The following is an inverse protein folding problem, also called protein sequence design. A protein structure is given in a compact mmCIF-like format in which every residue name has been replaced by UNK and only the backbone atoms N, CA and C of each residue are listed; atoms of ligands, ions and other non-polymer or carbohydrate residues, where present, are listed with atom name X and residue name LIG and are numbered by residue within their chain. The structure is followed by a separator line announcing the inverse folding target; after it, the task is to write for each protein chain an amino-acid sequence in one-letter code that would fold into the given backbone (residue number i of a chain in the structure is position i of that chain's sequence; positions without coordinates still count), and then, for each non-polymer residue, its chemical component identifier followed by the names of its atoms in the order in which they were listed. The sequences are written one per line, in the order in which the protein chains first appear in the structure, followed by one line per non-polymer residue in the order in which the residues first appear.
data_IF_673980790555
#
_entry.id   IF_673980790555
#
_cell.length_a   1.000
_cell.length_b   1.000
_cell.length_c   1.000
_cell.angle_alpha   90.00
_cell.angle_beta   90.00
_cell.angle_gamma   90.00
#
_symmetry.space_group_name_H-M   'P 1'
#
loop_
_entity.id
_entity.type
_entity.pdbx_description
1 polymer ?
#
# COMPACT_ATOMS: atom_id res chain seq x y z
N UNK A 1 -0.92 -29.74 -7.42
CA UNK A 1 -1.30 -29.17 -6.21
C UNK A 1 -1.56 -27.58 -6.43
N UNK A 2 -2.93 -27.46 -5.95
CA UNK A 2 -3.51 -25.84 -5.31
C UNK A 2 -2.35 -24.86 -5.23
N UNK A 3 -2.56 -24.12 -5.38
CA UNK A 3 -1.69 -22.90 -5.47
C UNK A 3 -1.96 -22.10 -3.79
N UNK A 4 -1.10 -22.29 -2.98
CA UNK A 4 -0.71 -21.84 -1.83
C UNK A 4 -1.30 -20.20 -1.89
N UNK A 5 -2.40 -19.82 -0.61
CA UNK A 5 -2.79 -18.74 -1.05
C UNK A 5 -2.04 -17.78 0.32
N UNK A 6 -1.81 -16.60 -0.31
CA UNK A 6 -0.98 -15.54 0.42
C UNK A 6 -2.54 -15.01 1.39
N UNK A 7 -2.80 -15.15 1.97
CA UNK A 7 -3.54 -14.42 3.21
C UNK A 7 -3.08 -13.19 4.00
N UNK A 8 -2.67 -12.16 3.11
CA UNK A 8 -2.65 -10.77 3.69
C UNK A 8 -3.12 -10.33 4.93
N UNK A 9 -4.68 -11.05 5.64
CA UNK A 9 -5.38 -10.57 6.67
C UNK A 9 -4.52 -11.22 7.79
N UNK A 10 -3.64 -12.70 7.61
CA UNK A 10 -3.09 -13.23 8.32
C UNK A 10 -1.74 -12.78 8.64
N UNK A 11 -0.97 -12.39 7.80
CA UNK A 11 0.18 -11.60 7.66
C UNK A 11 0.06 -9.86 8.32
N UNK A 12 -0.84 -9.85 8.35
CA UNK A 12 -1.44 -8.33 9.22
C UNK A 12 -1.48 -8.80 10.17
N UNK A 13 -1.97 -9.47 10.71
CA UNK A 13 -2.11 -9.29 11.96
C UNK A 13 -1.15 -10.21 12.81
N UNK A 14 -0.20 -10.83 12.04
CA UNK A 14 1.21 -10.93 12.73
C UNK A 14 2.03 -9.50 12.81
N UNK A 15 2.16 -8.93 11.83
CA UNK A 15 3.17 -7.45 11.89
C UNK A 15 2.36 -6.63 12.48
N UNK A 16 0.96 -6.55 13.31
CA UNK A 16 0.24 -5.44 13.77
C UNK A 16 0.53 -5.71 15.50
N UNK A 17 0.46 -7.47 15.83
CA UNK A 17 1.11 -7.92 16.69
C UNK A 17 2.68 -7.03 17.62
N UNK A 18 3.36 -7.96 16.23
CA UNK A 18 5.06 -7.25 16.59
C UNK A 18 4.53 -5.10 16.87
N UNK A 19 4.20 -4.32 15.71
CA UNK A 19 3.88 -3.17 16.14
C UNK A 19 2.91 -2.80 17.43
N UNK A 20 2.17 -3.65 18.05
CA UNK A 20 1.62 -3.29 19.68
C UNK A 20 2.78 -3.27 20.78
N UNK A 21 3.77 -3.98 20.51
CA UNK A 21 4.47 -4.14 21.07
C UNK A 21 5.38 -3.12 21.26
N UNK A 22 5.65 -2.73 19.80
CA UNK A 22 6.69 -1.10 19.64
C UNK A 22 5.90 -0.05 20.58
N UNK A 23 4.84 -0.17 19.97
CA UNK A 23 3.64 0.70 20.50
C UNK A 23 3.76 1.12 21.82
N UNK A 24 3.68 -0.01 22.52
CA UNK A 24 3.57 -0.12 24.25
C UNK A 24 4.90 0.15 25.01
N UNK A 25 6.06 -0.37 24.28
CA UNK A 25 7.17 0.34 24.64
C UNK A 25 7.62 1.67 24.67
N UNK A 26 6.70 2.85 23.01
CA UNK A 26 6.93 4.01 23.01
C UNK A 26 6.33 4.24 24.14
N UNK A 27 5.37 4.22 24.81
CA UNK A 27 4.14 4.89 25.72
C UNK A 27 5.09 4.76 26.93
N UNK A 28 5.50 3.77 27.77
CA UNK A 28 6.11 3.19 28.65
C UNK A 28 7.68 3.87 28.85
N UNK A 29 8.42 3.67 27.93
CA UNK A 29 9.92 4.38 28.10
C UNK A 29 10.14 6.01 27.58
N UNK A 30 8.58 6.43 26.73
CA UNK A 30 9.15 7.36 26.13
C UNK A 30 8.02 8.63 26.11
N UNK A 31 6.66 7.67 27.03
CA UNK A 31 5.68 8.64 27.07
C UNK A 31 5.03 9.18 25.84
N UNK A 32 5.45 8.81 24.67
CA UNK A 32 4.90 8.89 23.43
C UNK A 32 3.94 7.98 22.68
N UNK A 33 2.74 8.65 22.21
CA UNK A 33 1.43 7.34 21.67
C UNK A 33 1.61 8.08 20.19
N UNK A 34 2.35 6.99 19.36
CA UNK A 34 1.75 7.29 17.42
C UNK A 34 0.74 8.02 17.42
N UNK A 35 0.68 8.42 16.82
CA UNK A 35 -0.23 9.31 16.05
C UNK A 35 -0.67 9.71 14.68
N UNK A 36 -2.04 9.34 13.95
CA UNK A 36 -2.34 9.80 12.88
C UNK A 36 -3.12 10.66 12.65
N UNK A 37 -3.15 11.41 12.00
CA UNK A 37 -4.15 12.62 11.28
C UNK A 37 -4.78 12.18 10.04
N UNK A 38 -5.55 11.49 9.26
CA UNK A 38 -6.75 11.27 8.54
C UNK A 38 -7.12 12.37 7.77
N UNK A 39 -7.00 12.58 6.55
CA UNK A 39 -7.76 13.92 5.99
C UNK A 39 -8.49 13.40 4.38
N UNK A 40 -9.82 13.32 4.90
CA UNK A 40 -10.75 12.82 3.60
C UNK A 40 -11.68 14.28 3.04
N UNK A 41 -11.49 14.17 1.70
CA UNK A 41 -12.21 15.44 1.03
C UNK A 41 -13.22 14.74 0.18
N UNK A 42 -14.89 14.84 0.80
CA UNK A 42 -15.68 14.67 -0.12
C UNK A 42 -16.54 13.38 0.48
N UNK A 43 -17.32 12.92 -0.58
CA UNK A 43 -17.83 11.37 -0.08
C UNK A 43 -18.09 10.38 -0.92
N UNK A 44 -16.98 10.37 -1.64
CA UNK A 44 -16.13 8.82 -2.23
C UNK A 44 -16.87 7.87 -1.45
N UNK A 45 -17.93 6.71 -1.41
CA UNK A 45 -18.18 5.50 -0.31
C UNK A 45 -16.80 4.80 0.15
N UNK A 46 -15.90 4.61 -1.39
CA UNK A 46 -14.60 4.08 -1.00
C UNK A 46 -13.86 4.61 0.08
N UNK A 47 -13.73 5.38 -0.46
CA UNK A 47 -12.44 6.11 0.29
C UNK A 47 -13.41 6.42 1.63
N UNK A 48 -14.41 6.70 1.94
CA UNK A 48 -14.79 6.96 3.49
C UNK A 48 -14.92 5.55 4.32
N UNK A 49 -14.73 4.61 3.24
CA UNK A 49 -14.67 2.96 3.69
C UNK A 49 -13.18 2.68 4.27
N UNK A 50 -12.39 3.01 3.27
CA UNK A 50 -10.84 2.58 3.80
C UNK A 50 -10.51 3.70 4.88
N UNK A 51 -10.83 5.01 5.33
CA UNK A 51 -10.53 5.49 6.32
C UNK A 51 -10.93 5.68 7.58
N UNK A 52 -12.26 4.74 7.41
CA UNK A 52 -12.81 4.11 8.64
C UNK A 52 -12.48 3.14 9.54
N UNK A 53 -11.82 2.18 7.79
CA UNK A 53 -10.41 0.77 8.49
C UNK A 53 -9.43 1.55 9.26
N UNK A 54 -9.14 2.18 8.26
CA UNK A 54 -7.74 2.64 9.22
C UNK A 54 -7.59 3.34 10.43
N UNK A 55 -8.64 4.32 10.56
CA UNK A 55 -8.95 4.63 11.98
C UNK A 55 -9.51 3.43 12.95
N UNK A 56 -10.55 2.37 12.89
CA UNK A 56 -10.49 1.32 13.29
C UNK A 56 -9.42 0.70 14.29
N UNK A 57 -8.05 0.28 12.90
CA UNK A 57 -7.27 -0.06 13.00
C UNK A 57 -5.76 0.26 14.38
N UNK A 58 -6.07 1.88 14.14
CA UNK A 58 -5.45 2.61 15.03
C UNK A 58 -5.51 2.75 16.20
N UNK A 59 -7.36 2.62 16.56
CA UNK A 59 -7.56 2.90 17.75
C UNK A 59 -7.25 1.30 18.45
N UNK A 60 -7.52 0.02 17.49
CA UNK A 60 -7.30 -1.35 18.17
C UNK A 60 -6.44 -1.65 18.47
N UNK A 61 -4.93 -0.86 18.55
CA UNK A 61 -3.54 -0.59 17.89
C UNK A 61 -2.96 0.15 19.36
N UNK A 62 -3.96 1.12 19.97
CA UNK A 62 -3.77 1.65 21.03
C UNK A 62 -3.03 3.09 20.41
N UNK A 63 -3.21 3.40 19.13
CA UNK A 63 -3.01 4.47 18.57
C UNK A 63 -4.02 5.75 18.54
N UNK A 64 -2.83 6.84 19.02
CA UNK A 64 -3.69 8.27 18.68
C UNK A 64 -4.43 8.44 17.11
N UNK A 65 -5.64 8.57 17.16
CA UNK A 65 -5.82 9.29 15.69
C UNK A 65 -7.02 9.75 16.05
N UNK A 66 -6.75 11.10 14.29
CA UNK A 66 -7.93 12.14 14.09
C UNK A 66 -8.29 12.06 12.79
N UNK A 67 -9.60 12.25 12.71
CA UNK A 67 -9.98 12.69 11.30
C UNK A 67 -10.51 13.88 10.74
N UNK A 68 -9.88 13.99 9.90
CA UNK A 68 -10.69 15.53 9.30
C UNK A 68 -11.39 15.83 8.22
N UNK A 69 -12.51 15.72 8.05
CA UNK A 69 -13.75 15.66 6.81
C UNK A 69 -14.08 16.68 6.70
N UNK A 70 -13.54 16.80 4.92
CA UNK A 70 -13.95 18.35 3.84
C UNK A 70 -15.12 17.91 3.47
N UNK A 71 -15.84 19.39 3.16
CA UNK A 71 -17.08 19.06 1.71
C UNK A 71 -15.99 18.70 0.61
N UNK A 72 -16.23 18.61 -0.52
CA UNK A 72 -15.88 18.42 -1.80
C UNK A 72 -15.51 19.38 -2.40
N UNK A 73 -15.96 20.62 -1.88
CA UNK A 73 -16.41 21.97 -2.61
C UNK A 73 -15.25 22.76 -1.77
N UNK A 74 -14.15 22.20 -0.78
CA UNK A 74 -12.92 22.90 -0.15
C UNK A 74 -12.33 23.23 -0.94
N UNK A 75 -11.23 24.55 -0.72
CA UNK A 75 -10.69 25.12 -1.64
C UNK A 75 -9.22 24.60 -1.44
N UNK A 76 -8.18 24.54 -2.10
CA UNK A 76 -6.82 23.51 -2.49
C UNK A 76 -6.52 25.06 -1.26
N UNK A 77 -6.89 25.90 -0.98
CA UNK A 77 -5.74 26.98 0.26
C UNK A 77 -6.36 26.66 1.66
N UNK A 78 -7.70 26.21 1.53
CA UNK A 78 -7.93 25.88 3.11
C UNK A 78 -7.60 24.33 3.25
N UNK A 79 -7.31 23.32 2.30
CA UNK A 79 -6.71 22.38 2.62
C UNK A 79 -5.06 22.13 3.01
N UNK A 80 -4.69 23.47 2.32
CA UNK A 80 -3.03 23.57 2.52
C UNK A 80 -2.67 24.15 3.79
N UNK A 81 -3.80 24.88 4.49
CA UNK A 81 -3.54 25.18 5.62
C UNK A 81 -3.74 24.65 6.82
N UNK A 82 -4.76 23.12 6.49
CA UNK A 82 -4.73 22.31 7.43
C UNK A 82 -4.11 21.15 7.82
N UNK A 83 -2.97 20.89 6.59
CA UNK A 83 -2.14 20.51 6.21
C UNK A 83 -0.61 21.10 6.96
N UNK A 84 -0.62 22.28 6.76
CA UNK A 84 0.25 23.66 7.52
C UNK A 84 0.28 23.14 9.33
N UNK A 85 -1.25 23.10 9.70
CA UNK A 85 -1.51 22.67 11.51
C UNK A 85 -0.73 21.18 11.49
N UNK A 86 -1.39 20.40 11.02
CA UNK A 86 -1.20 19.22 11.47
C UNK A 86 0.25 18.97 11.40
N UNK A 87 1.04 19.62 10.50
CA UNK A 87 2.33 19.62 10.72
C UNK A 87 3.31 20.22 11.41
N UNK A 88 2.83 20.97 11.97
CA UNK A 88 2.95 21.80 13.49
C UNK A 88 2.32 20.76 15.07
N UNK A 89 1.55 19.99 14.48
CA UNK A 89 0.80 18.98 15.53
C UNK A 89 1.84 18.23 16.14
N UNK A 90 2.33 18.59 17.67
CA UNK A 90 3.47 17.94 18.21
C UNK A 90 2.88 16.30 18.30
N UNK A 91 1.70 15.88 18.44
CA UNK A 91 0.95 14.28 18.87
C UNK A 91 0.70 13.81 17.46
N UNK A 92 0.84 14.64 16.87
CA UNK A 92 0.61 14.22 14.94
C UNK A 92 1.66 13.86 14.47
N UNK A 93 2.13 12.15 14.37
CA UNK A 93 3.68 11.64 13.50
C UNK A 93 3.29 11.07 12.11
N UNK A 94 2.14 11.04 11.96
CA UNK A 94 2.10 10.52 10.52
C UNK A 94 0.57 11.24 9.90
N UNK A 95 0.71 12.13 8.72
CA UNK A 95 -0.58 12.05 7.86
C UNK A 95 -0.81 11.66 6.74
N UNK A 96 -1.96 11.62 6.52
CA UNK A 96 -2.54 10.24 5.30
C UNK A 96 -3.48 11.49 4.57
N UNK A 97 -3.35 12.07 3.42
CA UNK A 97 -4.66 12.76 2.90
C UNK A 97 -4.88 11.76 1.40
N UNK A 98 -6.27 11.13 1.78
CA UNK A 98 -6.88 10.03 1.02
C UNK A 98 -7.08 10.53 -0.53
N UNK A 99 -6.59 10.00 -1.18
CA UNK A 99 -7.35 10.50 -2.99
C UNK A 99 -7.79 9.23 -3.34
N UNK A 100 -8.48 9.19 -4.29
CA UNK A 100 -8.65 11.04 -5.23
C UNK A 100 -9.11 11.93 -4.23
N UNK A 101 -8.26 13.33 -4.95
CA UNK A 101 -9.21 14.32 -4.26
C UNK A 101 -9.92 15.00 -5.26
N UNK A 102 -10.89 15.90 -5.03
CA UNK A 102 -11.54 16.55 -5.82
C UNK A 102 -10.79 17.17 -7.35
N UNK A 103 -11.32 16.74 -8.39
CA UNK A 103 -9.90 17.46 -9.98
C UNK A 103 -10.03 19.02 -9.67
N UNK A 104 -10.59 20.09 -8.65
CA UNK A 104 -10.08 21.36 -8.26
C UNK A 104 -9.13 21.55 -7.92
N UNK A 105 -8.65 20.55 -6.85
CA UNK A 105 -7.53 20.81 -5.94
C UNK A 105 -6.36 19.80 -6.80
N UNK A 106 -5.04 20.43 -6.92
CA UNK A 106 -3.73 19.78 -7.54
C UNK A 106 -3.04 18.92 -5.82
N UNK A 107 -3.22 17.87 -6.58
CA UNK A 107 -2.98 16.09 -5.96
C UNK A 107 -1.43 16.34 -4.96
N UNK A 108 -0.36 16.87 -6.31
CA UNK A 108 0.68 17.05 -6.40
C UNK A 108 1.02 17.96 -4.99
N UNK A 109 0.39 19.27 -4.99
CA UNK A 109 0.92 20.47 -4.15
C UNK A 109 0.28 20.13 -2.68
N UNK A 110 -0.78 19.16 -2.73
CA UNK A 110 -1.03 18.97 -1.53
C UNK A 110 0.11 17.46 -1.24
N UNK A 111 0.19 16.20 -1.61
CA UNK A 111 1.55 15.53 -1.25
C UNK A 111 2.32 16.28 -0.75
N UNK A 112 3.03 17.20 -1.73
CA UNK A 112 4.57 18.35 -1.21
C UNK A 112 4.37 18.93 0.14
N UNK A 113 2.99 19.46 0.90
CA UNK A 113 2.77 19.98 2.06
C UNK A 113 3.01 19.31 2.71
N UNK A 114 3.09 18.06 2.68
CA UNK A 114 3.23 16.89 3.82
C UNK A 114 4.65 17.16 4.26
N UNK A 115 5.13 17.01 5.45
CA UNK A 115 6.36 17.06 6.10
C UNK A 115 6.99 15.84 5.49
N UNK A 116 8.25 15.39 4.71
CA UNK A 116 8.87 14.51 4.92
C UNK A 116 8.27 13.41 6.13
N UNK A 117 9.07 13.90 6.93
CA UNK A 117 8.78 12.67 8.09
C UNK A 117 7.38 12.77 8.59
N UNK A 118 6.50 13.51 7.97
CA UNK A 118 5.12 12.77 8.59
C UNK A 118 4.02 12.26 7.78
N UNK A 119 4.75 12.32 6.64
CA UNK A 119 4.03 11.35 4.84
C UNK A 119 4.02 9.74 5.15
N UNK A 120 2.98 9.86 6.37
CA UNK A 120 2.56 8.50 6.31
C UNK A 120 2.64 7.19 5.40
N UNK A 121 1.94 8.20 4.02
CA UNK A 121 1.89 7.16 3.35
C UNK A 121 3.22 7.05 2.07
N UNK A 122 4.29 7.76 2.33
CA UNK A 122 5.01 7.55 1.56
C UNK A 122 5.19 8.42 0.62
N UNK A 123 3.81 9.23 -0.54
CA UNK A 123 4.31 9.56 -1.41
C UNK A 123 5.01 11.23 -1.68
N UNK A 124 5.37 11.70 -0.48
CA UNK A 124 6.13 12.94 -0.82
C UNK A 124 7.37 12.79 -1.70
N UNK A 125 7.82 13.59 -2.53
CA UNK A 125 8.56 13.12 -3.72
C UNK A 125 10.32 13.53 -2.96
N UNK A 126 10.20 13.69 -1.84
CA UNK A 126 11.69 13.45 -0.77
C UNK A 126 11.82 11.89 -0.36
N UNK A 127 11.03 11.22 -0.02
CA UNK A 127 10.80 9.98 0.42
C UNK A 127 10.62 8.69 -0.92
N UNK A 128 10.00 9.50 -2.01
CA UNK A 128 10.16 8.32 -3.37
C UNK A 128 11.65 8.49 -3.92
N UNK A 129 12.53 9.45 -3.30
CA UNK A 129 14.01 9.69 -3.87
C UNK A 129 14.59 9.27 -2.88
N UNK A 130 14.47 8.91 -1.94
CA UNK A 130 15.09 8.57 -0.80
C UNK A 130 14.89 6.93 -1.10
N UNK A 131 13.93 6.37 -1.67
CA UNK A 131 13.11 5.18 -2.34
C UNK A 131 14.12 4.81 -3.07
N UNK A 132 13.90 5.61 -3.70
CA UNK A 132 15.18 5.68 -5.40
C UNK A 132 16.35 4.89 -5.42
N UNK A 133 17.11 5.81 -4.20
CA UNK A 133 18.50 5.95 -4.21
C UNK A 133 18.62 4.98 -3.26
N UNK A 134 17.98 3.98 -2.52
CA UNK A 134 18.01 3.24 -1.49
C UNK A 134 18.33 3.75 0.18
N UNK A 135 17.84 4.96 0.23
CA UNK A 135 18.13 5.61 1.23
C UNK A 135 17.34 5.16 2.77
N UNK A 136 17.07 5.56 3.71
CA UNK A 136 16.03 5.22 4.82
C UNK A 136 15.10 6.75 4.43
N UNK A 137 13.85 6.01 4.59
CA UNK A 137 12.51 6.95 4.55
C UNK A 137 11.42 6.23 4.49
N UNK A 138 9.84 7.11 4.65
CA UNK A 138 9.00 6.09 4.40
C UNK A 138 8.63 5.54 3.21
N UNK A 139 8.27 4.36 3.40
CA UNK A 139 7.98 3.27 1.81
C UNK A 139 6.64 3.85 1.45
N UNK A 140 5.79 3.95 0.37
CA UNK A 140 4.41 4.17 0.19
C UNK A 140 3.95 2.36 0.65
N UNK A 141 2.79 2.54 1.19
CA UNK A 141 2.56 1.81 2.08
C UNK A 141 1.84 0.20 1.05
N UNK A 142 1.13 0.19 -0.11
CA UNK A 142 0.88 -1.01 -0.66
C UNK A 142 2.46 -1.58 -1.56
N UNK A 143 2.92 -1.08 -1.96
CA UNK A 143 4.09 -1.68 -2.05
C UNK A 143 5.06 -2.43 -1.12
N UNK A 144 5.12 -1.35 0.20
CA UNK A 144 6.05 -1.99 1.16
C UNK A 144 4.88 -3.35 1.52
N UNK A 145 3.39 -3.62 1.53
CA UNK A 145 2.74 -4.58 2.45
C UNK A 145 3.53 -5.82 0.96
N UNK A 146 3.47 -5.47 -0.48
CA UNK A 146 3.73 -6.54 -1.16
C UNK A 146 4.95 -6.65 -0.85
N UNK A 147 6.01 -6.48 -0.49
CA UNK A 147 7.25 -6.89 -0.28
C UNK A 147 7.20 -7.50 1.02
N UNK A 148 6.07 -7.46 2.33
CA UNK A 148 5.84 -8.22 3.65
C UNK A 148 5.27 -9.20 2.98
N UNK A 149 4.51 -9.50 2.30
CA UNK A 149 3.67 -10.34 2.13
C UNK A 149 4.43 -11.51 1.55
N UNK A 150 5.58 -11.31 0.48
CA UNK A 150 6.48 -11.73 -0.51
C UNK A 150 7.15 -12.76 1.01
N UNK A 151 7.50 -11.93 1.74
CA UNK A 151 9.22 -12.50 2.79
C UNK A 151 8.09 -13.66 3.75
N UNK A 152 6.88 -12.55 4.47
CA UNK A 152 6.18 -13.60 5.22
C UNK A 152 5.58 -14.81 4.81
N UNK A 153 5.40 -15.07 3.44
CA UNK A 153 4.99 -16.04 2.86
C UNK A 153 6.00 -16.99 2.42
N UNK A 154 7.52 -16.86 2.80
CA UNK A 154 8.80 -17.54 2.23
C UNK A 154 8.89 -17.48 0.88
N UNK A 155 8.43 -16.47 0.05
CA UNK A 155 8.78 -16.00 -1.45
C UNK A 155 9.46 -14.77 -1.66
N UNK A 156 10.82 -15.72 -0.95
CA UNK A 156 11.63 -14.16 -0.76
C UNK A 156 12.05 -13.96 -2.23
N UNK A 157 12.18 -12.70 -2.72
CA UNK A 157 12.72 -11.91 -4.10
C UNK A 157 13.93 -12.32 -4.85
N UNK A 158 14.71 -12.15 -4.07
CA UNK A 158 16.15 -12.28 -3.59
C UNK A 158 16.63 -13.05 -4.95
N UNK A 159 16.93 -12.66 -6.02
CA UNK A 159 17.59 -13.15 -7.11
C UNK A 159 16.67 -14.11 -8.16
N UNK A 160 15.16 -13.90 -7.73
CA UNK A 160 14.12 -13.83 -8.76
C UNK A 160 14.11 -12.79 -9.75
N UNK A 161 13.71 -13.67 -11.10
CA UNK A 161 12.45 -12.33 -12.03
C UNK A 161 11.12 -11.85 -11.05
N UNK A 162 11.23 -10.45 -11.44
CA UNK A 162 9.67 -10.36 -10.48
C UNK A 162 9.53 -9.01 -11.87
N UNK A 163 8.25 -9.10 -12.25
CA UNK A 163 7.88 -8.84 -13.48
C UNK A 163 6.71 -8.11 -13.09
N UNK A 164 6.59 -6.43 -12.94
CA UNK A 164 5.49 -5.53 -12.41
C UNK A 164 5.01 -5.09 -13.66
N UNK A 165 3.36 -5.18 -13.30
CA UNK A 165 2.47 -4.98 -14.63
C UNK A 165 2.04 -3.67 -13.98
N UNK A 166 2.09 -2.53 -14.36
CA UNK A 166 1.63 -1.18 -13.90
C UNK A 166 2.99 -0.48 -13.15
N UNK A 167 2.22 0.95 -14.03
CA UNK A 167 3.95 1.99 -13.40
C UNK A 167 3.35 3.20 -12.51
N UNK A 168 1.85 2.89 -11.72
CA UNK A 168 1.71 4.35 -10.79
C UNK A 168 2.57 4.97 -10.75
N UNK A 169 2.74 5.86 -9.77
CA UNK A 169 3.60 6.60 -8.95
C UNK A 169 3.69 6.10 -7.63
N UNK A 170 2.01 5.22 -7.40
CA UNK A 170 1.86 4.92 -5.37
C UNK A 170 2.04 3.64 -5.46
N UNK A 171 2.39 2.79 -6.96
CA UNK A 171 2.35 1.36 -6.39
C UNK A 171 3.32 1.20 -7.78
N UNK A 172 3.05 1.25 -8.69
CA UNK A 172 4.22 0.25 -9.68
C UNK A 172 5.39 0.66 -10.03
N UNK A 173 5.93 2.23 -9.97
CA UNK A 173 7.25 2.41 -9.75
C UNK A 173 7.69 2.24 -8.42
N UNK A 174 7.25 2.55 -7.14
CA UNK A 174 8.04 2.32 -5.73
C UNK A 174 7.81 1.12 -5.81
N UNK A 175 7.19 -0.19 -6.20
CA UNK A 175 7.60 -1.82 -5.76
C UNK A 175 8.45 -2.02 -6.64
N UNK A 176 8.65 -1.56 -7.36
CA UNK A 176 9.75 -1.63 -8.64
C UNK A 176 11.27 -1.63 -8.09
N UNK A 177 11.11 -0.40 -7.63
CA UNK A 177 12.42 0.31 -6.71
C UNK A 177 12.39 -0.67 -5.57
N UNK A 178 11.99 -0.81 -4.56
CA UNK A 178 11.76 -1.39 -3.82
C UNK A 178 12.22 -2.88 -3.59
N UNK A 179 11.80 -3.51 -4.95
CA UNK A 179 12.33 -4.98 -4.74
C UNK A 179 13.87 -4.96 -5.81
N UNK A 180 13.96 -4.15 -6.53
CA UNK A 180 15.19 -4.41 -7.08
C UNK A 180 16.49 -3.63 -5.78
N UNK A 181 16.43 -3.14 -4.70
CA UNK A 181 17.02 -2.44 -4.19
C UNK A 181 18.37 -4.00 -3.31
N UNK A 182 19.64 -3.32 -3.05
CA UNK A 182 20.78 -3.92 -2.91
C UNK A 182 20.66 -4.33 -1.09
N UNK A 183 19.50 -5.00 -0.76
CA UNK A 183 19.06 -5.47 0.87
C UNK A 183 17.96 -6.59 0.89
N UNK A 184 17.99 -7.03 1.94
CA UNK A 184 17.18 -8.04 2.05
C UNK A 184 15.64 -7.48 2.05
N UNK A 185 14.72 -8.98 1.67
CA UNK A 185 13.36 -8.88 1.25
C UNK A 185 13.34 -7.83 0.07
N UNK A 186 14.44 -7.81 -0.88
CA UNK A 186 14.91 -7.63 -2.18
C UNK A 186 15.95 -8.11 -2.77
N UNK A 187 16.43 -7.14 -3.96
CA UNK A 187 17.68 -8.24 -4.59
C UNK A 187 16.72 -9.02 -5.83
N UNK A 188 15.80 -8.42 -6.15
CA UNK A 188 14.97 -8.63 -7.84
C UNK A 188 15.70 -8.42 -9.14
N UNK A 189 15.67 -9.57 -9.86
CA UNK A 189 15.71 -9.14 -11.57
C UNK A 189 14.67 -7.87 -11.68
N UNK A 190 13.84 -7.27 -12.01
CA UNK A 190 12.97 -6.18 -12.03
C UNK A 190 12.61 -5.76 -13.68
N UNK A 191 11.70 -6.59 -14.56
CA UNK A 191 10.63 -5.83 -15.35
C UNK A 191 9.67 -5.14 -15.44
N UNK A 192 9.39 -3.72 -15.53
CA UNK A 192 8.05 -3.05 -15.58
C UNK A 192 7.38 -3.20 -16.80
N UNK A 193 6.26 -3.62 -16.77
CA UNK A 193 4.78 -3.23 -17.79
C UNK A 193 4.13 -2.52 -18.04
N UNK A 194 3.29 -2.36 -18.76
CA UNK A 194 3.02 -1.11 -18.96
C UNK A 194 1.67 -1.21 -20.40
N UNK A 195 0.97 0.00 -20.74
CA UNK A 195 -0.03 -0.01 -21.42
C UNK A 195 0.65 0.18 -22.98
N UNK A 196 1.84 0.27 -22.86
CA UNK A 196 2.39 0.32 -24.35
C UNK A 196 3.86 -1.12 -24.52
N UNK A 197 3.62 -2.00 -23.58
CA UNK A 197 4.83 -3.30 -23.49
C UNK A 197 3.95 -3.65 -24.51
N UNK A 198 5.15 -4.26 -25.92
CA UNK A 198 4.90 -4.84 -26.85
C UNK A 198 5.25 -6.35 -26.46
N UNK A 199 3.97 -7.51 -26.84
CA UNK A 199 3.70 -8.97 -26.30
C UNK A 199 3.86 -9.00 -24.79
N UNK A 200 2.96 -8.32 -24.01
CA UNK A 200 3.02 -8.31 -22.68
C UNK A 200 2.95 -9.42 -22.37
N UNK A 201 1.94 -10.50 -22.84
CA UNK A 201 1.64 -11.75 -22.63
C UNK A 201 3.22 -12.44 -22.00
N UNK A 202 4.02 -12.17 -22.91
CA UNK A 202 5.50 -13.33 -23.57
C UNK A 202 6.13 -12.76 -22.17
N UNK A 203 6.60 -11.63 -21.77
CA UNK A 203 7.47 -10.49 -20.87
C UNK A 203 6.11 -11.08 -19.17
N UNK A 204 5.16 -11.14 -18.99
CA UNK A 204 4.59 -11.53 -18.22
C UNK A 204 4.81 -12.95 -17.72
N UNK A 205 5.26 -14.05 -18.93
CA UNK A 205 5.28 -15.33 -18.27
C UNK A 205 6.81 -15.81 -18.07
N UNK A 206 7.48 -14.64 -18.29
CA UNK A 206 8.97 -15.02 -17.91
C UNK A 206 9.04 -14.50 -15.72
N UNK A 207 8.08 -14.02 -15.56
CA UNK A 207 7.90 -13.86 -14.09
C UNK A 207 8.11 -15.18 -13.23
N UNK A 208 9.00 -14.96 -12.07
CA UNK A 208 9.02 -15.84 -11.11
C UNK A 208 8.08 -15.37 -9.67
N UNK A 209 8.40 -13.68 -10.04
CA UNK A 209 7.15 -13.39 -9.33
C UNK A 209 6.21 -12.13 -10.11
N UNK A 210 4.97 -12.10 -10.20
CA UNK A 210 4.14 -11.50 -11.16
C UNK A 210 3.35 -10.33 -10.20
N UNK A 211 3.78 -9.30 -10.56
CA UNK A 211 2.52 -8.15 -9.19
C UNK A 211 2.14 -7.56 -10.29
N UNK A 212 0.43 -7.50 -10.39
CA UNK A 212 -0.59 -6.58 -11.08
C UNK A 212 -0.99 -5.57 -10.47
N UNK A 213 -0.81 -4.82 -10.97
CA UNK A 213 -1.38 -3.12 -10.18
C UNK A 213 -1.54 -1.92 -11.30
N UNK A 214 -2.91 -2.66 -12.08
CA UNK A 214 -3.22 -1.96 -13.25
C UNK A 214 -4.53 -1.53 -13.15
N UNK A 215 -4.96 -1.86 -12.06
CA UNK A 215 -6.57 -1.24 -11.59
C UNK A 215 -8.00 -1.61 -12.66
N UNK A 216 -7.59 -2.89 -13.83
CA UNK A 216 -8.29 -3.40 -14.98
C UNK A 216 -8.92 -5.02 -14.36
N UNK A 217 -10.42 -4.87 -14.36
CA UNK A 217 -10.26 -6.10 -13.61
C UNK A 217 -10.32 -7.37 -14.41
N UNK A 218 -9.42 -8.73 -13.72
CA UNK A 218 -9.27 -9.89 -14.20
C UNK A 218 -8.60 -9.90 -15.76
N UNK A 219 -7.68 -8.76 -15.74
CA UNK A 219 -7.15 -8.79 -16.99
C UNK A 219 -6.00 -9.64 -16.95
N UNK A 220 -5.00 -9.86 -16.30
CA UNK A 220 -4.19 -10.92 -16.21
C UNK A 220 -5.06 -12.00 -16.51
N UNK A 221 -4.42 -12.64 -17.26
CA UNK A 221 -5.07 -14.31 -17.61
C UNK A 221 -3.98 -15.61 -17.23
N UNK A 222 -4.82 -16.96 -17.22
CA UNK A 222 -3.54 -17.68 -17.27
C UNK A 222 -2.52 -17.88 -18.34
N UNK A 223 -2.70 -17.80 -19.71
CA UNK A 223 -2.05 -18.21 -20.01
C UNK A 223 -0.38 -16.61 -20.20
N UNK A 224 -0.54 -15.56 -19.26
CA UNK A 224 0.05 -14.58 -18.99
C UNK A 224 1.57 -14.79 -18.14
N UNK A 225 0.94 -16.55 -16.97
CA UNK A 225 1.56 -16.72 -16.33
C UNK A 225 2.36 -17.88 -16.62
N UNK A 226 3.67 -17.59 -15.82
CA UNK A 226 4.81 -18.97 -16.06
C UNK A 226 3.93 -20.15 -14.73
N UNK A 227 4.10 -21.51 -15.14
CA UNK A 227 3.87 -22.58 -14.50
C UNK A 227 4.69 -22.33 -13.02
N UNK A 228 3.92 -22.50 -11.84
CA UNK A 228 4.78 -22.38 -10.69
C UNK A 228 5.01 -20.72 -10.40
N UNK A 229 4.77 -19.96 -10.56
CA UNK A 229 4.91 -18.41 -10.37
C UNK A 229 4.40 -18.24 -9.10
N UNK A 230 4.65 -16.94 -8.75
CA UNK A 230 3.98 -16.57 -7.22
C UNK A 230 3.42 -15.16 -7.61
N UNK A 231 2.04 -14.94 -7.68
CA UNK A 231 1.18 -14.32 -8.26
C UNK A 231 0.56 -13.12 -6.82
N UNK A 232 1.10 -12.01 -6.93
CA UNK A 232 0.48 -11.06 -6.05
C UNK A 232 -0.47 -9.90 -6.92
N UNK A 233 -1.76 -10.05 -6.28
CA UNK A 233 -2.92 -9.21 -6.73
C UNK A 233 -2.73 -7.75 -6.25
N UNK A 234 -2.69 -6.94 -6.89
CA UNK A 234 -2.75 -5.30 -6.38
C UNK A 234 -4.22 -4.97 -6.72
N UNK A 235 -4.71 -5.18 -7.50
CA UNK A 235 -5.78 -4.59 -8.13
C UNK A 235 -7.20 -4.58 -7.04
N UNK A 236 -7.99 -3.54 -7.19
CA UNK A 236 -8.99 -3.85 -6.68
C UNK A 236 -10.15 -3.03 -7.07
N UNK A 237 -10.66 -3.93 -7.68
CA UNK A 237 -12.08 -3.56 -8.85
C UNK A 237 -13.36 -3.79 -8.53
N UNK A 238 -14.59 -2.82 -8.77
CA UNK A 238 -16.01 -3.37 -8.21
C UNK A 238 -16.52 -3.83 -9.57
N UNK A 239 -17.14 -5.07 -9.80
CA UNK A 239 -17.80 -5.45 -10.43
C UNK A 239 -19.29 -5.94 -10.28
N UNK A 240 -19.90 -5.27 -10.65
CA UNK A 240 -21.43 -5.69 -10.49
C UNK A 240 -22.08 -6.70 -10.63
N UNK A 241 -22.42 -7.32 -9.83
CA UNK A 241 -23.18 -8.37 -9.11
C UNK A 241 -24.56 -8.31 -8.47
N UNK A 242 -25.54 -8.67 -9.47
CA UNK A 242 -26.94 -8.83 -8.38
C UNK A 242 -26.92 -10.03 -7.54
N UNK A 243 -26.08 -10.89 -7.52
CA UNK A 243 -26.00 -12.38 -6.38
C UNK A 243 -25.68 -11.57 -4.91
N UNK A 244 -24.45 -11.00 -5.71
CA UNK A 244 -24.01 -10.58 -4.38
C UNK A 244 -24.96 -9.61 -3.29
N UNK A 245 -24.46 -9.71 -1.99
CA UNK A 245 -25.19 -9.02 -0.73
C UNK A 245 -25.03 -7.46 -0.96
N UNK A 246 -24.19 -6.81 -0.91
CA UNK A 246 -24.03 -5.12 -1.85
C UNK A 246 -24.46 -4.98 -3.10
N UNK A 247 -25.22 -6.10 -4.35
CA UNK A 247 -24.81 -5.78 -5.92
C UNK A 247 -23.46 -5.94 -6.60
N UNK A 248 -22.70 -5.90 -5.84
CA UNK A 248 -21.26 -5.88 -6.86
C UNK A 248 -20.56 -6.68 -6.02
N UNK A 249 -19.08 -7.30 -6.73
CA UNK A 249 -18.07 -8.17 -5.78
C UNK A 249 -16.89 -7.24 -6.22
N UNK A 250 -16.04 -7.35 -5.11
CA UNK A 250 -14.49 -7.66 -5.63
C UNK A 250 -13.56 -8.06 -6.30
N UNK A 251 -12.74 -7.81 -7.51
CA UNK A 251 -12.18 -8.57 -7.33
C UNK A 251 -10.93 -7.91 -8.05
N UNK A 252 -9.42 -8.74 -8.52
CA UNK A 252 -8.52 -8.09 -8.68
C UNK A 252 -8.37 -7.93 -10.05
N UNK A 253 -6.85 -7.48 -10.47
CA UNK A 253 -6.59 -7.39 -11.93
C UNK A 253 -5.65 -8.86 -12.35
N UNK A 254 -5.97 -9.73 -11.99
CA UNK A 254 -5.67 -10.72 -12.13
C UNK A 254 -7.09 -11.92 -12.20
N UNK A 255 -7.76 -12.78 -13.23
CA UNK A 255 -8.65 -13.64 -13.30
C UNK A 255 -8.21 -15.40 -12.27
N UNK A 256 -8.36 -14.66 -10.96
CA UNK A 256 -7.96 -15.68 -9.85
C UNK A 256 -8.47 -17.14 -10.48
N UNK A 257 -9.61 -17.23 -10.55
CA UNK A 257 -10.28 -18.58 -10.77
C UNK A 257 -9.23 -20.02 -11.90
N UNK A 258 -8.72 -18.57 -13.03
CA UNK A 258 -7.67 -19.71 -14.08
C UNK A 258 -6.24 -19.32 -13.80
N UNK A 259 -5.85 -18.39 -13.10
CA UNK A 259 -4.36 -18.35 -12.63
C UNK A 259 -4.32 -19.31 -11.24
N UNK A 260 -4.65 -19.09 -10.62
CA UNK A 260 -4.70 -19.91 -9.63
C UNK A 260 -4.06 -21.34 -9.51
N UNK A 261 -4.72 -22.11 -9.69
CA UNK A 261 -4.56 -23.55 -10.55
C UNK A 261 -2.70 -23.55 -11.17
N UNK A 262 -2.01 -22.66 -11.32
CA UNK A 262 -0.86 -23.05 -12.14
C UNK A 262 0.26 -22.53 -11.02
N UNK A 263 -0.13 -21.33 -10.47
CA UNK A 263 0.58 -20.89 -9.58
C UNK A 263 0.95 -21.70 -8.28
N UNK A 264 2.56 -21.20 -8.06
CA UNK A 264 2.97 -21.94 -6.06
C UNK A 264 2.46 -21.23 -5.59
N UNK A 265 1.94 -20.11 -5.51
CA UNK A 265 1.28 -18.66 -4.69
C UNK A 265 0.48 -17.85 -5.28
N UNK A 266 -0.83 -17.54 -4.58
CA UNK A 266 -0.80 -16.16 -5.30
C UNK A 266 -2.44 -15.94 -4.16
N UNK A 267 -2.16 -14.32 -4.09
CA UNK A 267 -2.93 -13.72 -3.51
C UNK A 267 -4.18 -13.26 -3.62
N UNK A 268 -5.30 -13.19 -2.94
CA UNK A 268 -6.64 -13.35 -3.07
C UNK A 268 -7.01 -12.15 -3.11
N UNK A 269 -8.16 -11.74 -3.37
CA UNK A 269 -8.94 -10.17 -3.74
C UNK A 269 -10.40 -10.42 -3.55
N UNK A 270 -10.67 -10.12 -2.30
CA UNK A 270 -10.52 -9.28 -1.48
C UNK A 270 -9.61 -10.31 -0.35
N UNK A 271 -9.22 -9.90 0.78
CA UNK A 271 -7.95 -10.54 1.21
C UNK A 271 -6.52 -10.26 1.25
N UNK A 272 -5.94 -10.18 0.23
CA UNK A 272 -4.46 -9.93 -0.25
C UNK A 272 -3.91 -8.64 0.44
N UNK A 273 -3.51 -7.96 -0.78
CA UNK A 273 -2.97 -6.14 -0.60
C UNK A 273 -3.38 -5.76 0.41
N UNK A 274 -4.81 -5.05 0.34
CA UNK A 274 -5.80 -4.27 0.95
C UNK A 274 -5.38 -4.32 2.47
N UNK A 275 -5.22 -5.11 3.14
CA UNK A 275 -5.06 -5.48 4.77
C UNK A 275 -3.69 -4.85 4.94
N UNK A 276 -2.67 -5.18 4.28
CA UNK A 276 -1.23 -4.91 4.32
C UNK A 276 -1.26 -3.72 3.84
N UNK A 277 -1.83 -3.04 3.50
CA UNK A 277 -1.67 -1.29 2.79
C UNK A 277 -2.48 -0.72 4.17
N UNK A 278 -3.11 -0.83 4.87
CA UNK A 278 -3.41 -0.41 6.29
C UNK A 278 -2.55 -0.65 7.52
N UNK A 279 -1.85 -1.90 7.49
CA UNK A 279 -0.78 -2.67 8.33
C UNK A 279 0.37 -1.57 8.29
N UNK A 280 0.68 -1.23 7.04
CA UNK A 280 1.85 -0.28 6.50
C UNK A 280 1.70 0.93 6.93
N UNK A 281 0.97 1.82 6.73
CA UNK A 281 -0.01 2.81 7.18
C UNK A 281 0.81 3.10 8.41
N UNK A 282 0.42 1.95 9.18
CA UNK A 282 0.47 1.90 10.97
C UNK A 282 1.87 2.14 11.07
N UNK A 283 2.50 0.75 10.58
CA UNK A 283 4.20 1.11 10.66
C UNK A 283 5.13 2.52 9.93
N UNK A 284 4.48 2.88 9.53
CA UNK A 284 4.96 4.04 8.91
C UNK A 284 4.62 5.16 10.17
N UNK A 285 3.62 5.07 10.28
CA UNK A 285 2.95 6.29 11.21
C UNK A 285 4.09 5.64 12.85
N UNK A 286 4.14 4.42 13.24
CA UNK A 286 5.26 3.92 14.79
C UNK A 286 6.42 4.63 13.78
N UNK A 287 7.07 4.28 13.17
CA UNK A 287 8.58 4.54 13.19
C UNK A 287 8.68 5.94 12.86
N UNK A 288 7.64 6.89 12.16
CA UNK A 288 7.45 8.45 12.90
C UNK A 288 7.74 8.76 13.92
N UNK A 289 6.78 8.64 14.71
CA UNK A 289 6.77 8.49 16.16
C UNK A 289 8.09 8.22 17.28
N UNK A 290 8.60 6.93 16.24
CA UNK A 290 9.77 6.35 17.26
C UNK A 290 10.95 7.17 16.55
N UNK A 291 10.75 7.95 15.36
CA UNK A 291 11.91 9.05 15.21
C UNK A 291 11.94 10.30 15.54
N UNK A 292 10.84 10.73 16.04
CA UNK A 292 10.62 12.15 16.97
C UNK A 292 11.17 12.08 18.06
N UNK A 293 11.54 10.88 18.77
CA UNK A 293 12.76 10.97 20.08
C UNK A 293 13.80 11.02 19.74
N UNK A 294 14.45 11.16 18.63
CA UNK A 294 15.84 11.79 18.34
C UNK A 294 16.30 13.09 17.66
N UNK A 295 15.27 13.58 17.84
CA UNK A 295 15.24 15.21 17.33
C UNK A 295 14.92 15.76 18.29
#
# INVERSE_FOLDING_TARGET
MPAHIIDGNQIARAIRAELTQEIEQLKTEYQITPGLATVLVGENPASQSYVRMKNKACHEMGMYSEQHTLPATVSETELLALIAQLNQAKNIHGILVQLPLPKQIDEQKIIEAILPEKDADGFHPMNMGKLLIGLPGFRPCTPYGVQKMLTYSGYDPAGKHVVVVGRSNIVGKPIANLLLQKEKEANATVTVCHSRTANLPEIARQADILIAAIGQPEFITAEMVKDGAVVIDVGVNRVEDPSAPKGYRLVGDVKFDEVAPKCAAISPVPGGVGPMTITMLLHNTVQAARASIRG
#
